data_IF_823100132485
#
_entry.id   IF_823100132485
#
_cell.length_a   1.000
_cell.length_b   1.000
_cell.length_c   1.000
_cell.angle_alpha   90.00
_cell.angle_beta   90.00
_cell.angle_gamma   90.00
#
_symmetry.space_group_name_H-M   'P 1'
#
loop_
_entity.id
_entity.type
_entity.pdbx_description
1 polymer ?
#
# COMPACT_ATOMS: atom_id res chain seq x y z
N UNK A 1 -12.73 11.41 1.59
CA UNK A 1 -12.36 10.47 1.08
C UNK A 1 -10.72 10.88 0.87
N UNK A 2 -10.15 9.55 1.03
CA UNK A 2 -8.54 9.94 1.27
C UNK A 2 -8.37 9.99 -0.52
N UNK A 3 -7.11 10.51 -0.60
CA UNK A 3 -6.58 10.54 -2.51
C UNK A 3 -5.39 9.85 -2.42
N UNK A 4 -5.00 9.03 -3.32
CA UNK A 4 -3.56 9.67 -3.74
C UNK A 4 -2.51 10.39 -4.04
N UNK A 5 -1.58 10.57 -2.77
CA UNK A 5 -0.27 11.29 -3.43
C UNK A 5 0.21 11.70 -4.46
N UNK A 6 -0.21 12.53 -5.29
CA UNK A 6 0.50 12.77 -6.75
C UNK A 6 1.90 12.60 -6.99
N UNK A 7 3.00 11.87 -6.50
CA UNK A 7 4.37 11.61 -6.76
C UNK A 7 4.65 10.43 -7.92
N UNK A 8 6.06 11.41 -8.04
CA UNK A 8 6.66 10.15 -9.53
C UNK A 8 7.42 9.25 -8.92
N UNK A 9 6.70 8.36 -9.09
CA UNK A 9 7.76 7.11 -8.68
C UNK A 9 8.14 6.23 -9.38
N UNK A 10 9.62 6.32 -9.53
CA UNK A 10 10.11 5.29 -10.60
C UNK A 10 9.73 3.99 -9.98
N UNK A 11 9.84 2.84 -11.19
CA UNK A 11 9.30 1.51 -10.98
C UNK A 11 10.30 0.83 -9.91
N UNK A 12 11.54 1.42 -9.65
CA UNK A 12 12.30 0.53 -8.13
C UNK A 12 11.71 1.16 -7.09
N UNK A 13 11.04 2.45 -7.19
CA UNK A 13 10.64 3.25 -5.78
C UNK A 13 9.55 2.51 -5.66
N UNK A 14 8.58 2.43 -6.62
CA UNK A 14 7.12 1.61 -6.33
C UNK A 14 6.96 0.38 -5.63
N UNK A 15 8.30 -0.35 -6.51
CA UNK A 15 8.08 -1.72 -5.76
C UNK A 15 8.45 -1.45 -4.66
N UNK A 16 9.61 -0.95 -4.25
CA UNK A 16 9.97 -0.68 -2.70
C UNK A 16 8.89 0.10 -1.41
N UNK A 17 7.98 1.04 -2.12
CA UNK A 17 6.48 1.70 -1.60
C UNK A 17 5.77 0.28 -1.58
N UNK A 18 5.38 -0.90 -2.36
CA UNK A 18 4.37 -1.88 -2.52
C UNK A 18 5.17 -2.60 -0.93
N UNK A 19 6.29 -2.90 -1.19
CA UNK A 19 7.15 -3.80 0.02
C UNK A 19 6.83 -3.10 1.48
N UNK A 20 6.47 -1.71 1.37
CA UNK A 20 5.86 -1.00 2.62
C UNK A 20 4.95 -1.08 2.81
N UNK A 21 3.93 -1.12 2.30
CA UNK A 21 2.38 -0.96 1.76
C UNK A 21 2.13 -2.58 2.56
N UNK A 22 2.76 -3.69 1.81
CA UNK A 22 2.53 -4.92 2.41
C UNK A 22 2.55 -5.31 3.46
N UNK A 23 4.08 -5.39 4.16
CA UNK A 23 4.67 -5.03 5.66
C UNK A 23 4.03 -4.31 6.46
N UNK A 24 3.59 -3.31 6.43
CA UNK A 24 2.54 -2.77 7.31
C UNK A 24 1.48 -3.74 7.95
N UNK A 25 0.84 -4.22 6.87
CA UNK A 25 -0.79 -4.82 6.69
C UNK A 25 -0.23 -6.21 7.69
N UNK A 26 1.12 -6.70 7.43
CA UNK A 26 1.26 -7.79 7.34
C UNK A 26 1.30 -7.85 9.28
N UNK A 27 1.95 -6.69 9.57
CA UNK A 27 2.84 -6.18 11.04
C UNK A 27 1.30 -5.56 12.02
N UNK A 28 0.05 -4.77 11.41
CA UNK A 28 -1.03 -4.37 12.11
C UNK A 28 -2.44 -5.52 12.24
N UNK A 29 -1.89 -6.45 11.29
CA UNK A 29 -2.77 -7.75 11.40
C UNK A 29 -2.30 -8.61 12.07
N UNK A 30 -1.25 -8.62 12.82
CA UNK A 30 -0.36 -9.73 13.75
C UNK A 30 -0.52 -11.03 13.24
N UNK A 31 -0.46 -11.31 11.92
CA UNK A 31 -0.14 -12.22 10.52
C UNK A 31 -2.05 -12.79 10.62
N UNK A 32 -2.87 -11.94 11.13
CA UNK A 32 -4.62 -12.63 11.23
C UNK A 32 -4.32 -12.31 9.59
N UNK A 33 -4.00 -11.52 8.99
CA UNK A 33 -4.34 -10.96 7.07
C UNK A 33 -3.62 -11.24 6.42
N UNK A 34 -4.05 -12.17 5.51
CA UNK A 34 -3.41 -12.64 4.50
C UNK A 34 -2.99 -11.41 3.20
N UNK A 35 -2.25 -11.86 2.07
CA UNK A 35 -2.07 -11.52 0.98
C UNK A 35 -3.42 -10.80 0.53
N UNK A 36 -3.82 -11.82 0.34
CA UNK A 36 -5.54 -12.03 -0.69
C UNK A 36 -6.13 -11.14 0.32
N UNK A 37 -6.55 -11.19 1.25
CA UNK A 37 -7.34 -9.82 2.44
C UNK A 37 -6.95 -8.54 2.09
N UNK A 38 -5.07 -8.75 1.65
CA UNK A 38 -5.07 -7.00 1.32
C UNK A 38 -5.59 -6.83 -0.20
N UNK A 39 -5.41 -7.62 -0.77
CA UNK A 39 -5.73 -7.82 -2.14
C UNK A 39 -7.03 -7.15 -2.41
N UNK A 40 -7.79 -7.94 -1.97
CA UNK A 40 -9.47 -7.93 -2.31
C UNK A 40 -10.11 -6.41 -1.40
N UNK A 41 -8.96 -5.92 -0.92
CA UNK A 41 -9.93 -4.47 -0.14
C UNK A 41 -8.73 -3.70 -1.12
N UNK A 42 -8.02 -3.89 -1.40
CA UNK A 42 -7.09 -2.82 -2.87
C UNK A 42 -7.79 -3.00 -3.95
N UNK A 43 -9.33 -4.02 -4.48
CA UNK A 43 -9.89 -4.29 -5.67
C UNK A 43 -9.87 -2.58 -6.28
N UNK A 44 -10.02 -2.77 -7.20
CA UNK A 44 -10.03 -1.33 -8.21
C UNK A 44 -11.72 -1.32 -8.33
N UNK A 45 -12.41 -0.79 -7.82
CA UNK A 45 -14.20 -0.75 -8.43
C UNK A 45 -14.48 0.80 -8.76
N UNK A 46 -15.12 0.64 -9.17
CA UNK A 46 -15.24 2.23 -10.29
C UNK A 46 -17.04 2.29 -10.31
N UNK A 47 -17.53 2.79 -8.55
CA UNK A 47 -18.48 2.76 -8.57
C UNK A 47 -19.44 3.49 -9.22
N UNK A 48 -18.98 4.57 -10.08
CA UNK A 48 -19.69 5.85 -10.32
C UNK A 48 -19.77 5.78 -11.81
N UNK A 49 -19.38 4.52 -12.14
CA UNK A 49 -19.11 4.58 -13.86
C UNK A 49 -18.11 5.91 -14.33
N UNK A 50 -17.33 6.54 -13.77
CA UNK A 50 -16.53 7.27 -13.78
C UNK A 50 -15.08 6.94 -15.01
N UNK A 51 -14.59 5.60 -14.39
CA UNK A 51 -13.57 4.75 -15.15
C UNK A 51 -12.31 5.18 -14.20
N UNK A 52 -12.76 5.98 -13.25
CA UNK A 52 -11.68 5.66 -11.74
C UNK A 52 -11.75 5.16 -10.85
N UNK A 53 -10.48 4.31 -10.61
CA UNK A 53 -11.15 3.11 -10.05
C UNK A 53 -10.18 3.74 -8.42
N UNK A 54 -10.72 3.01 -7.62
CA UNK A 54 -10.87 3.16 -5.99
C UNK A 54 -10.56 2.03 -5.50
N UNK A 55 -9.49 2.02 -4.46
CA UNK A 55 -10.00 0.27 -3.70
C UNK A 55 -11.31 0.29 -3.19
N UNK A 56 -11.80 -0.92 -3.17
CA UNK A 56 -13.02 -1.29 -2.90
C UNK A 56 -13.00 -0.40 -0.84
N UNK A 57 -11.90 -0.39 -0.38
CA UNK A 57 -11.92 -0.16 0.85
C UNK A 57 -11.04 1.07 0.73
N UNK A 58 -11.53 2.48 0.67
CA UNK A 58 -10.90 3.78 0.76
C UNK A 58 -9.73 4.06 2.08
N UNK A 59 -9.63 3.27 3.19
CA UNK A 59 -7.92 3.11 3.52
C UNK A 59 -7.00 2.75 3.21
N UNK A 60 -7.26 1.92 2.57
CA UNK A 60 -6.14 1.06 1.23
C UNK A 60 -5.57 2.64 0.74
N UNK A 61 -5.72 3.71 0.40
CA UNK A 61 -5.28 4.93 -0.11
C UNK A 61 -4.45 5.37 1.32
N UNK A 62 -4.69 5.48 2.27
CA UNK A 62 -4.12 6.19 3.31
C UNK A 62 -2.62 5.40 3.52
N UNK A 63 -3.12 3.72 3.62
CA UNK A 63 -1.77 2.90 3.51
C UNK A 63 -1.12 2.74 2.95
N UNK A 64 -1.27 3.60 1.73
CA UNK A 64 -0.34 3.58 0.47
C UNK A 64 0.85 4.60 0.74
N UNK A 65 -0.21 6.24 1.05
CA UNK A 65 0.15 7.13 1.01
C UNK A 65 1.16 7.10 2.57
N UNK A 66 1.40 6.50 3.15
CA UNK A 66 1.84 6.46 4.52
C UNK A 66 3.29 5.39 4.14
N UNK A 67 2.87 4.14 3.06
CA UNK A 67 4.19 3.80 2.79
C UNK A 67 5.16 4.38 1.94
N UNK A 68 4.95 5.33 1.37
CA UNK A 68 5.24 6.62 0.10
C UNK A 68 6.62 7.59 1.37
N UNK A 69 5.71 7.92 2.55
CA UNK A 69 6.25 8.67 3.46
C UNK A 69 7.17 8.06 4.10
N UNK A 70 6.86 6.36 4.12
CA UNK A 70 7.78 5.57 5.20
C UNK A 70 9.00 5.71 4.15
N UNK A 71 8.51 5.16 2.82
CA UNK A 71 9.82 4.72 2.09
C UNK A 71 10.99 6.70 1.53
N UNK A 72 9.92 7.23 1.77
CA UNK A 72 10.68 8.53 1.22
C UNK A 72 11.93 9.44 2.77
N UNK A 73 11.19 8.74 3.90
CA UNK A 73 12.31 9.02 5.10
C UNK A 73 12.61 7.78 5.57
N UNK A 74 12.57 6.77 5.16
CA UNK A 74 14.00 5.73 5.50
C UNK A 74 14.37 4.73 4.17
N UNK A 75 14.17 5.01 2.75
CA UNK A 75 14.57 4.71 2.32
C UNK A 75 14.44 3.10 1.87
N UNK A 76 15.48 2.79 1.09
CA UNK A 76 15.02 0.95 0.73
C UNK A 76 14.90 0.38 2.32
N UNK A 77 13.81 -0.89 2.13
CA UNK A 77 13.68 -1.04 3.73
C UNK A 77 14.71 -2.26 3.57
N UNK A 78 15.56 -2.82 4.79
CA UNK A 78 16.71 -3.48 5.06
C UNK A 78 15.68 -4.82 5.35
N UNK A 79 15.33 -5.75 4.42
CA UNK A 79 14.81 -6.84 3.98
C UNK A 79 15.02 -7.93 4.10
N UNK A 80 16.82 -8.18 4.93
CA UNK A 80 16.61 -9.48 5.58
C UNK A 80 16.49 -9.20 7.37
N UNK A 81 16.01 -8.06 7.79
CA UNK A 81 15.12 -7.85 9.00
C UNK A 81 14.21 -8.18 9.38
N UNK A 82 13.54 -8.89 8.56
CA UNK A 82 11.86 -9.65 9.35
C UNK A 82 12.25 -10.43 9.90
N UNK A 83 11.61 -10.06 10.95
CA UNK A 83 11.92 -10.88 12.88
C UNK A 83 10.85 -12.22 12.00
N UNK A 84 11.16 -13.30 11.92
CA UNK A 84 9.89 -14.60 11.80
C UNK A 84 9.35 -14.74 12.99
#
# INVERSE_FOLDING_TARGET
MAEFKNEDLTSEDAFWVMFYFLQEHYELSENTFDVSDILSASEPMDWNGTGIKRPADSGMIDFWNDAIEKYRKQGKPDWKKLKK
#
